data_IF_370865609446
#
_entry.id   IF_370865609446
#
_cell.length_a   1.000
_cell.length_b   1.000
_cell.length_c   1.000
_cell.angle_alpha   90.00
_cell.angle_beta   90.00
_cell.angle_gamma   90.00
#
_symmetry.space_group_name_H-M   'P 1'
#
loop_
_entity.id
_entity.type
_entity.pdbx_description
1 polymer ?
#
# COMPACT_ATOMS: atom_id res chain seq x y z
N UNK A 1 -9.28 -11.60 -8.81
CA UNK A 1 -8.20 -11.06 -10.07
C UNK A 1 -7.53 -9.69 -9.37
N UNK A 2 -7.07 -8.96 -8.29
CA UNK A 2 -6.63 -8.10 -7.77
C UNK A 2 -5.43 -8.99 -7.82
N UNK A 3 -5.69 -9.81 -7.16
CA UNK A 3 -3.71 -10.82 -6.77
C UNK A 3 -3.12 -11.21 -8.01
N UNK A 4 -3.62 -11.18 -9.11
CA UNK A 4 -3.13 -11.71 -10.39
C UNK A 4 -2.34 -10.20 -11.39
N UNK A 5 -3.25 -9.33 -10.59
CA UNK A 5 -2.88 -7.51 -11.10
C UNK A 5 -1.14 -7.38 -10.05
N UNK A 6 -1.20 -7.74 -9.59
CA UNK A 6 -0.03 -7.11 -8.08
C UNK A 6 0.83 -8.20 -8.34
N UNK A 7 0.85 -9.48 -8.90
CA UNK A 7 1.83 -10.41 -9.32
C UNK A 7 2.52 -10.02 -10.50
N UNK A 8 1.42 -9.39 -11.67
CA UNK A 8 1.95 -9.06 -12.69
C UNK A 8 2.83 -7.80 -12.55
N UNK A 9 2.31 -6.64 -11.75
CA UNK A 9 2.87 -5.18 -11.19
C UNK A 9 5.04 -5.73 -10.93
N UNK A 10 4.69 -6.58 -9.59
CA UNK A 10 5.96 -6.80 -9.03
C UNK A 10 6.69 -7.84 -9.94
N UNK A 11 6.36 -8.28 -10.93
CA UNK A 11 7.17 -9.09 -12.36
C UNK A 11 7.46 -7.86 -12.99
N UNK A 12 6.74 -7.05 -13.70
CA UNK A 12 7.14 -6.22 -14.24
C UNK A 12 8.55 -5.30 -13.95
N UNK A 13 8.19 -4.83 -12.67
CA UNK A 13 9.31 -3.94 -11.97
C UNK A 13 10.47 -4.85 -11.69
N UNK A 14 10.59 -6.39 -11.29
CA UNK A 14 11.79 -6.85 -11.06
C UNK A 14 12.30 -7.42 -12.23
N UNK A 15 11.75 -7.30 -13.68
CA UNK A 15 12.58 -7.85 -14.46
C UNK A 15 12.71 -6.79 -15.28
N UNK A 16 12.27 -5.18 -14.91
CA UNK A 16 12.73 -3.95 -16.19
C UNK A 16 12.60 -3.01 -15.21
N UNK A 17 13.37 -2.75 -14.26
CA UNK A 17 13.46 -1.80 -13.23
C UNK A 17 14.16 -0.46 -13.90
N UNK A 18 14.76 -0.49 -14.88
CA UNK A 18 15.36 0.74 -15.57
C UNK A 18 14.35 1.09 -16.38
N UNK A 19 13.06 -0.24 -16.97
CA UNK A 19 12.74 0.98 -17.74
C UNK A 19 11.29 1.65 -17.23
N UNK A 20 10.89 1.19 -16.44
CA UNK A 20 10.08 1.99 -15.41
C UNK A 20 10.81 3.07 -14.21
N UNK A 21 12.10 2.64 -13.92
CA UNK A 21 12.82 4.08 -13.64
C UNK A 21 12.81 5.55 -14.73
N UNK A 22 13.33 5.03 -16.19
CA UNK A 22 13.03 5.98 -17.31
C UNK A 22 11.94 6.53 -17.62
N UNK A 23 11.00 5.90 -17.44
CA UNK A 23 9.72 6.58 -18.45
C UNK A 23 8.82 7.63 -16.77
N UNK A 24 9.29 7.17 -15.50
CA UNK A 24 9.15 7.70 -14.38
C UNK A 24 10.31 9.48 -14.52
N UNK A 25 11.01 9.04 -14.41
CA UNK A 25 11.82 10.26 -14.86
C UNK A 25 11.35 11.28 -16.24
N UNK A 26 11.03 10.89 -17.39
CA UNK A 26 10.54 11.71 -18.22
C UNK A 26 9.19 11.99 -17.98
N UNK A 27 8.63 11.41 -17.06
CA UNK A 27 7.45 12.21 -16.71
C UNK A 27 7.49 13.51 -15.88
N UNK A 28 8.18 12.90 -14.89
CA UNK A 28 8.30 13.52 -13.57
C UNK A 28 9.27 15.04 -13.55
N UNK A 29 10.35 14.97 -14.57
CA UNK A 29 11.67 16.04 -14.52
C UNK A 29 11.47 16.45 -15.89
N UNK A 30 10.83 18.12 -15.60
CA UNK A 30 11.09 18.95 -16.37
C UNK A 30 12.56 19.56 -17.20
N UNK A 31 13.54 19.04 -16.66
CA UNK A 31 14.77 19.13 -17.13
C UNK A 31 15.40 17.95 -16.31
N UNK A 32 16.03 17.06 -17.86
CA UNK A 32 16.79 15.58 -17.83
C UNK A 32 18.62 16.06 -17.59
N UNK A 33 19.08 16.69 -17.22
CA UNK A 33 19.75 17.35 -17.03
C UNK A 33 20.80 16.36 -15.70
N UNK A 34 21.56 15.69 -15.71
CA UNK A 34 22.36 14.87 -15.05
C UNK A 34 21.90 14.35 -13.90
N UNK A 35 20.25 13.72 -14.15
CA UNK A 35 19.81 12.71 -12.76
C UNK A 35 20.41 11.56 -13.12
N UNK A 36 22.07 11.27 -12.34
CA UNK A 36 22.61 9.96 -11.78
C UNK A 36 21.83 9.00 -10.82
N UNK A 37 21.33 8.56 -11.40
CA UNK A 37 20.38 7.09 -10.20
C UNK A 37 21.58 6.62 -9.62
N UNK A 38 21.47 6.26 -8.29
CA UNK A 38 22.28 5.93 -7.35
C UNK A 38 22.25 3.78 -8.23
N UNK A 39 23.31 3.60 -7.84
CA UNK A 39 23.92 1.74 -8.13
C UNK A 39 23.06 0.57 -7.37
N UNK A 40 22.78 1.20 -6.32
CA UNK A 40 21.41 0.58 -5.63
C UNK A 40 20.37 0.55 -5.99
N UNK A 41 19.71 1.59 -6.62
CA UNK A 41 18.35 1.67 -6.70
C UNK A 41 17.62 0.66 -7.67
N UNK A 42 18.85 0.30 -9.14
CA UNK A 42 18.18 -0.91 -9.86
C UNK A 42 18.05 -2.03 -9.16
N UNK A 43 19.14 -3.20 -8.26
CA UNK A 43 19.04 -3.73 -7.36
C UNK A 43 17.77 -3.57 -6.32
N UNK A 44 17.68 -2.81 -5.81
CA UNK A 44 16.43 -2.27 -4.65
C UNK A 44 15.10 -2.33 -5.58
N UNK A 45 14.66 -2.00 -6.59
CA UNK A 45 13.67 -2.21 -7.33
C UNK A 45 13.47 -3.55 -7.45
N UNK A 46 14.38 -4.19 -7.79
CA UNK A 46 14.35 -5.76 -8.06
C UNK A 46 14.20 -6.85 -7.08
N UNK A 47 14.38 -6.33 -5.97
CA UNK A 47 13.64 -6.60 -4.63
C UNK A 47 12.49 -6.25 -4.43
N UNK A 48 11.82 -4.99 -4.70
CA UNK A 48 10.83 -4.42 -4.20
C UNK A 48 9.54 -5.72 -5.05
N UNK A 49 10.51 -5.46 -6.29
CA UNK A 49 9.05 -6.67 -7.78
C UNK A 49 9.21 -7.87 -6.72
N UNK A 50 10.40 -8.33 -6.42
CA UNK A 50 9.86 -10.02 -6.17
C UNK A 50 9.31 -10.15 -4.74
N UNK A 51 9.45 -9.10 -3.25
CA UNK A 51 9.21 -9.29 -2.20
C UNK A 51 7.55 -8.89 -2.91
N UNK A 52 6.84 -7.83 -4.06
CA UNK A 52 5.46 -7.84 -4.33
C UNK A 52 4.79 -9.25 -4.76
N UNK A 53 5.47 -9.69 -5.78
CA UNK A 53 5.13 -10.94 -6.02
C UNK A 53 4.65 -12.56 -4.88
N UNK A 54 6.13 -12.12 -3.47
CA UNK A 54 5.85 -13.05 -2.46
C UNK A 54 4.38 -12.84 -1.46
N UNK A 55 4.68 -11.35 -1.82
CA UNK A 55 3.42 -10.78 -0.58
C UNK A 55 1.88 -10.97 -1.32
N UNK A 56 1.87 -11.12 -3.10
CA UNK A 56 0.59 -11.40 -3.22
C UNK A 56 0.67 -12.83 -3.33
N UNK A 57 1.00 -13.51 -2.92
CA UNK A 57 0.80 -15.09 -2.94
C UNK A 57 0.14 -15.39 -1.50
N UNK A 58 0.95 -15.09 -0.08
CA UNK A 58 0.61 -14.79 1.07
C UNK A 58 -0.79 -13.97 1.53
N UNK A 59 -1.22 -14.35 2.30
CA UNK A 59 -2.35 -13.33 3.04
C UNK A 59 -1.96 -12.68 3.64
N UNK A 60 -1.32 -11.84 3.20
CA UNK A 60 -0.84 -10.15 4.17
C UNK A 60 -1.19 -9.34 4.20
N UNK A 61 -2.99 -9.24 3.26
CA UNK A 61 -3.71 -7.84 3.31
C UNK A 61 -3.69 -7.41 4.34
N UNK A 62 -3.32 -7.55 5.63
CA UNK A 62 -3.42 -6.53 7.33
C UNK A 62 -2.36 -6.40 7.08
N UNK A 63 -1.43 -6.64 7.16
CA UNK A 63 0.42 -6.17 7.76
C UNK A 63 0.68 -5.38 7.34
N UNK A 64 0.39 -4.86 6.10
CA UNK A 64 0.82 -3.59 4.96
C UNK A 64 -0.02 -2.92 4.90
N UNK A 65 -1.36 -2.71 5.72
CA UNK A 65 -2.51 -1.78 5.43
C UNK A 65 -1.88 -0.70 6.37
N UNK A 66 -1.55 -0.84 7.72
CA UNK A 66 -0.99 0.17 8.55
C UNK A 66 -0.07 1.57 7.83
N UNK A 67 1.25 0.68 7.63
CA UNK A 67 2.23 1.11 6.69
C UNK A 67 1.89 2.41 5.75
N UNK A 68 1.07 1.33 4.69
CA UNK A 68 0.63 1.96 3.46
C UNK A 68 -0.22 3.45 3.38
N UNK A 69 -1.23 3.08 4.73
CA UNK A 69 -2.14 3.60 5.25
C UNK A 69 -1.17 5.62 5.87
N UNK A 70 -0.43 4.99 6.74
CA UNK A 70 0.83 6.17 7.24
C UNK A 70 1.21 6.78 5.99
N UNK A 71 1.81 5.74 5.09
CA UNK A 71 2.77 6.17 3.88
C UNK A 71 1.67 7.18 3.01
N UNK A 72 0.69 6.96 3.41
CA UNK A 72 -0.18 7.67 2.08
C UNK A 72 -0.25 9.23 2.91
N UNK A 73 -0.09 9.33 4.16
CA UNK A 73 -0.70 10.79 5.02
C UNK A 73 0.20 11.02 4.67
N UNK A 74 1.60 10.72 4.78
CA UNK A 74 3.02 11.42 4.61
C UNK A 74 2.73 12.27 3.23
N UNK A 75 2.85 11.04 2.36
CA UNK A 75 2.45 11.65 1.16
C UNK A 75 1.93 12.81 0.86
N UNK A 76 0.43 12.50 1.28
CA UNK A 76 -0.54 13.44 0.66
C UNK A 76 -0.72 14.83 1.80
N UNK A 77 -0.10 14.86 2.89
CA UNK A 77 0.34 16.11 3.64
C UNK A 77 1.65 16.55 2.94
N UNK A 78 2.60 16.25 2.78
CA UNK A 78 4.13 16.59 2.39
C UNK A 78 4.72 15.54 1.32
N UNK A 79 3.73 16.24 0.40
CA UNK A 79 4.14 15.41 -0.66
C UNK A 79 5.23 16.08 -2.01
N UNK A 80 5.99 17.62 -1.47
CA UNK A 80 7.24 18.30 -1.70
C UNK A 80 8.44 17.27 -1.05
N UNK A 81 8.43 17.21 0.36
CA UNK A 81 9.29 16.78 1.11
C UNK A 81 9.84 15.12 1.14
N UNK A 82 8.07 14.60 0.24
CA UNK A 82 8.49 12.98 0.04
C UNK A 82 8.73 12.88 -1.10
N UNK A 83 8.87 13.93 -2.19
CA UNK A 83 9.17 13.85 -3.59
C UNK A 83 11.10 14.32 -3.42
N UNK A 84 11.54 15.08 -2.51
CA UNK A 84 12.61 15.62 -2.14
C UNK A 84 13.82 14.30 -1.62
N UNK A 85 12.90 13.68 -0.19
CA UNK A 85 13.44 12.34 -0.06
C UNK A 85 13.66 11.51 -0.52
N UNK A 86 13.09 11.01 -1.56
CA UNK A 86 13.08 10.18 -2.72
C UNK A 86 13.99 10.13 -3.83
N UNK A 87 14.22 11.80 -3.79
CA UNK A 87 15.36 12.32 -5.59
C UNK A 87 16.32 12.46 -4.49
N UNK A 88 16.91 12.59 -3.04
CA UNK A 88 17.98 12.42 -2.15
C UNK A 88 18.42 10.65 -1.81
N UNK A 89 17.71 9.80 -1.88
CA UNK A 89 17.69 8.51 -1.80
C UNK A 89 17.96 7.56 -2.83
N UNK A 90 17.46 8.23 -3.75
CA UNK A 90 17.46 7.71 -5.42
C UNK A 90 18.37 8.45 -6.25
N UNK A 91 19.25 9.53 -5.93
CA UNK A 91 19.60 9.96 -6.89
C UNK A 91 21.05 10.64 -6.52
N UNK A 92 22.52 10.99 -6.94
CA UNK A 92 23.79 11.19 -6.55
C UNK A 92 23.21 12.48 -6.01
N UNK A 93 22.78 13.24 -7.28
CA UNK A 93 22.81 14.88 -7.37
C UNK A 93 21.20 14.94 -7.79
N UNK A 94 20.94 15.47 -6.37
CA UNK A 94 19.13 15.19 -6.31
C UNK A 94 18.71 16.44 -6.57
N UNK A 95 19.54 17.55 -6.16
CA UNK A 95 19.28 19.24 -5.91
C UNK A 95 19.60 19.65 -7.24
N UNK A 96 20.02 19.29 -8.88
CA UNK A 96 20.07 19.45 -9.96
C UNK A 96 18.73 18.93 -10.47
N UNK A 97 17.72 18.28 -10.06
CA UNK A 97 16.88 17.58 -10.34
C UNK A 97 15.40 18.78 -10.70
N UNK A 98 14.83 19.06 -11.76
CA UNK A 98 13.60 20.14 -11.68
C UNK A 98 12.46 18.68 -11.48
N UNK A 99 11.43 19.36 -11.02
CA UNK A 99 10.17 18.32 -10.59
C UNK A 99 9.09 19.17 -11.42
N UNK A 100 8.94 18.51 -12.77
CA UNK A 100 7.19 18.90 -13.18
C UNK A 100 6.51 19.38 -12.41
N UNK A 101 5.98 20.31 -12.79
CA UNK A 101 5.26 20.74 -11.82
C UNK A 101 3.55 20.23 -11.42
N UNK A 102 3.37 19.31 -11.93
CA UNK A 102 2.36 18.02 -12.14
C UNK A 102 2.45 17.51 -10.59
N UNK A 103 3.90 17.15 -10.71
CA UNK A 103 4.43 15.72 -10.04
C UNK A 103 3.72 16.06 -8.26
N UNK A 104 3.78 17.18 -7.61
CA UNK A 104 3.25 17.62 -6.68
C UNK A 104 1.79 17.24 -6.09
N UNK A 105 0.97 17.59 -7.28
CA UNK A 105 -0.27 17.41 -7.19
C UNK A 105 -0.78 15.79 -7.72
N UNK A 106 0.18 14.84 -8.01
CA UNK A 106 0.13 13.63 -8.34
C UNK A 106 0.06 13.26 -7.38
N UNK A 107 1.17 13.27 -6.76
CA UNK A 107 1.94 12.70 -5.22
C UNK A 107 0.70 12.90 -4.03
N UNK A 108 0.23 14.09 -4.40
CA UNK A 108 -1.13 14.16 -3.31
C UNK A 108 -1.94 12.97 -3.42
N UNK A 109 -2.35 13.00 -4.75
CA UNK A 109 -3.80 12.25 -5.00
C UNK A 109 -2.98 10.67 -4.95
N UNK A 110 -2.46 10.52 -4.99
CA UNK A 110 -1.65 9.01 -4.63
C UNK A 110 -1.62 8.93 -3.13
N UNK A 111 -1.56 9.67 -2.46
CA UNK A 111 -0.95 9.72 -0.76
C UNK A 111 -2.65 9.91 -0.42
N UNK A 112 -3.17 9.93 -1.03
CA UNK A 112 -5.01 10.40 -0.56
C UNK A 112 -5.23 9.13 -0.85
N UNK A 113 -5.13 8.52 -2.05
CA UNK A 113 -5.42 7.61 -2.68
C UNK A 113 -4.97 5.94 -1.43
N UNK A 114 -3.36 6.14 -1.39
CA UNK A 114 -3.08 4.93 -0.20
C UNK A 114 -3.82 5.62 1.40
N UNK A 115 -3.87 6.61 1.72
CA UNK A 115 -4.89 6.63 2.92
C UNK A 115 -6.11 5.84 2.78
N UNK A 116 -6.87 5.92 1.71
CA UNK A 116 -8.53 5.78 1.55
C UNK A 116 -8.40 3.74 1.58
N UNK A 117 -7.80 3.51 0.94
CA UNK A 117 -7.03 2.04 0.99
C UNK A 117 -6.68 1.57 2.44
N UNK A 118 -5.91 2.06 3.74
CA UNK A 118 -5.92 1.82 4.53
C UNK A 118 -7.07 2.38 5.24
N UNK A 119 -7.49 3.16 5.29
CA UNK A 119 -8.92 3.55 5.50
C UNK A 119 -10.12 2.91 5.87
N UNK A 120 -10.70 2.35 4.65
CA UNK A 120 -11.99 1.71 4.20
C UNK A 120 -11.57 0.23 4.55
N UNK A 121 -10.05 -0.38 4.74
CA UNK A 121 -9.99 -1.40 5.49
C UNK A 121 -9.97 -1.71 6.92
N UNK A 122 -9.57 -0.44 7.52
CA UNK A 122 -10.06 0.03 9.29
C UNK A 122 -11.46 -0.22 9.25
N UNK A 123 -12.19 0.61 8.73
CA UNK A 123 -13.81 0.81 8.87
C UNK A 123 -14.58 -0.79 8.92
N UNK A 124 -14.30 -1.33 7.58
CA UNK A 124 -14.95 -2.62 7.26
C UNK A 124 -14.69 -4.25 8.08
N UNK A 125 -13.95 -3.62 9.19
CA UNK A 125 -14.17 -4.68 10.08
C UNK A 125 -15.03 -3.99 11.41
N UNK A 126 -15.52 -2.75 11.57
CA UNK A 126 -16.34 -2.31 12.73
C UNK A 126 -17.99 -3.21 12.28
N UNK A 127 -18.85 -3.43 11.09
CA UNK A 127 -19.98 -3.52 10.94
C UNK A 127 -20.17 -5.03 10.86
N UNK A 128 -19.03 -5.96 11.07
CA UNK A 128 -19.31 -7.35 11.36
C UNK A 128 -19.13 -7.67 12.53
N UNK A 129 -18.98 -6.96 13.53
CA UNK A 129 -19.04 -7.61 14.65
C UNK A 129 -20.47 -7.00 15.64
N UNK A 130 -20.73 -6.30 14.84
CA UNK A 130 -22.57 -5.68 15.36
C UNK A 130 -23.80 -6.64 15.67
N UNK A 131 -23.08 -7.35 14.27
CA UNK A 131 -24.04 -8.65 13.46
C UNK A 131 -24.73 -9.92 14.31
N UNK A 132 -23.35 -9.84 15.20
CA UNK A 132 -23.23 -11.50 16.00
C UNK A 132 -23.57 -11.47 17.23
N UNK A 133 -23.89 -10.15 17.88
CA UNK A 133 -24.41 -10.46 19.14
C UNK A 133 -25.30 -10.19 19.23
N UNK A 134 -26.73 -9.71 18.32
CA UNK A 134 -28.00 -10.10 18.35
C UNK A 134 -28.45 -11.59 18.13
N UNK A 135 -27.51 -12.02 17.24
CA UNK A 135 -27.76 -13.36 17.38
C UNK A 135 -27.81 -14.61 18.63
N UNK A 136 -26.70 -14.30 19.43
CA UNK A 136 -26.62 -14.92 20.05
C UNK A 136 -27.45 -14.47 21.57
N UNK A 137 -27.88 -13.75 22.04
CA UNK A 137 -28.96 -13.48 23.31
C UNK A 137 -30.40 -14.37 23.08
N UNK A 138 -30.61 -14.82 21.96
CA UNK A 138 -32.09 -15.45 21.84
C UNK A 138 -32.42 -16.82 22.43
N UNK A 139 -31.10 -17.65 22.33
CA UNK A 139 -30.42 -19.28 22.34
C UNK A 139 -30.69 -19.81 23.77
N UNK A 140 -30.86 -19.17 24.97
CA UNK A 140 -30.56 -19.54 26.28
C UNK A 140 -31.30 -19.76 27.15
N UNK A 141 -33.07 -19.61 26.87
CA UNK A 141 -33.87 -19.75 27.59
C UNK A 141 -34.75 -20.81 27.88
N UNK A 142 -34.68 -22.00 28.37
CA UNK A 142 -35.66 -23.00 28.69
C UNK A 142 -35.13 -24.28 28.72
N UNK A 143 -34.55 -25.21 29.43
CA UNK A 143 -34.45 -26.40 29.82
C UNK A 143 -34.65 -26.31 31.88
N UNK A 144 -35.67 -26.17 32.02
CA UNK A 144 -36.25 -27.25 33.17
C UNK A 144 -37.60 -28.18 33.42
N UNK A 145 -37.42 -29.80 33.12
CA UNK A 145 -38.51 -30.19 33.25
C UNK A 145 -37.57 -31.72 33.80
N UNK A 146 -37.55 -31.81 35.33
CA UNK A 146 -38.08 -32.59 35.78
C UNK A 146 -38.04 -33.66 35.56
N UNK A 147 -37.90 -34.91 35.74
CA UNK A 147 -38.78 -36.08 35.65
C UNK A 147 -38.21 -37.09 37.03
N UNK A 148 -39.19 -36.70 38.11
CA UNK A 148 -39.04 -37.65 39.50
C UNK A 148 -39.40 -39.36 39.05
N UNK A 149 -39.20 -39.99 40.27
CA UNK A 149 -39.55 -41.14 40.48
C UNK A 149 -40.79 -42.17 40.16
N UNK A 150 -40.30 -43.56 39.72
CA UNK A 150 -41.56 -44.12 39.60
C UNK A 150 -41.15 -45.75 38.72
N UNK A 151 -40.87 -46.99 39.10
CA UNK A 151 -40.82 -47.51 40.03
C UNK A 151 -39.60 -48.69 40.29
#
# INVERSE_FOLDING_TARGET
MASRLLTLAGLIEALFPGRIVAVAERLAFDDRGEAELRSWIRPATRIEGVLWVLLSRRSTSSLLRVPVGLLGVLIAVAPRRAADLGLKLAYERSETIELASWVVPAARVIGLAYVLIGLRTVLGRGTSAETADESGASAGGASTADTGAQE
#
